data_IF_490557790675
#
_entry.id   IF_490557790675
#
_cell.length_a   1.000
_cell.length_b   1.000
_cell.length_c   1.000
_cell.angle_alpha   90.00
_cell.angle_beta   90.00
_cell.angle_gamma   90.00
#
_symmetry.space_group_name_H-M   'P 1'
#
loop_
_entity.id
_entity.type
_entity.pdbx_description
1 polymer ?
#
# COMPACT_ATOMS: atom_id res chain seq x y z
N UNK A 1 -5.31 71.74 -19.10
CA UNK A 1 -4.07 71.25 -18.53
C UNK A 1 -4.97 70.33 -17.71
N UNK A 2 -5.10 68.97 -17.85
CA UNK A 2 -5.75 67.48 -16.42
C UNK A 2 -5.08 66.54 -17.37
N UNK A 3 -3.69 66.04 -16.97
CA UNK A 3 -3.65 64.84 -17.31
C UNK A 3 -3.48 63.58 -16.32
N UNK A 4 -4.75 62.96 -17.05
CA UNK A 4 -5.41 61.41 -16.55
C UNK A 4 -3.79 60.37 -16.15
N UNK A 5 -3.32 60.51 -15.29
CA UNK A 5 -2.59 58.99 -15.03
C UNK A 5 -3.39 57.58 -15.23
N UNK A 6 -3.68 56.82 -15.88
CA UNK A 6 -4.00 55.48 -16.38
C UNK A 6 -3.05 54.22 -15.21
N UNK A 7 -3.10 53.93 -14.67
CA UNK A 7 -2.55 53.10 -13.59
C UNK A 7 -2.87 51.68 -14.05
N UNK A 8 -2.14 50.62 -14.97
CA UNK A 8 -2.21 49.63 -15.18
C UNK A 8 -1.69 48.18 -14.05
N UNK A 9 -2.85 47.86 -13.40
CA UNK A 9 -2.33 46.42 -12.89
C UNK A 9 -2.09 45.63 -13.49
N UNK A 10 -1.10 44.60 -13.84
CA UNK A 10 -0.87 43.27 -14.39
C UNK A 10 -1.01 42.51 -13.27
N UNK A 11 -2.59 41.83 -13.24
CA UNK A 11 -2.72 40.59 -12.55
C UNK A 11 -2.08 39.34 -13.36
N UNK A 12 -0.72 38.90 -12.72
CA UNK A 12 -0.03 37.61 -12.99
C UNK A 12 -0.84 36.45 -12.25
N UNK A 13 -2.08 36.07 -13.03
CA UNK A 13 -2.36 34.89 -12.60
C UNK A 13 -1.85 33.78 -12.76
N UNK A 14 -0.68 32.99 -11.46
CA UNK A 14 -0.11 32.27 -11.04
C UNK A 14 -1.31 30.81 -11.66
N UNK A 15 -1.11 30.55 -12.97
CA UNK A 15 -2.32 29.50 -13.17
C UNK A 15 -1.37 28.05 -12.16
N UNK A 16 -1.22 27.62 -11.27
CA UNK A 16 -0.69 26.69 -10.96
C UNK A 16 -1.31 25.21 -11.30
N UNK A 17 -0.48 25.16 -12.29
CA UNK A 17 -0.81 23.47 -12.82
C UNK A 17 -0.54 22.17 -11.67
N UNK A 18 -1.81 22.07 -10.62
CA UNK A 18 -2.10 20.68 -10.16
C UNK A 18 -1.92 19.68 -10.96
N UNK A 19 -0.55 19.10 -10.79
CA UNK A 19 -0.42 18.03 -11.83
C UNK A 19 -1.57 16.49 -11.31
N UNK A 20 -2.72 16.13 -11.87
CA UNK A 20 -3.54 15.61 -11.85
C UNK A 20 -3.02 13.84 -11.11
N UNK A 21 -2.85 13.88 -9.65
CA UNK A 21 -2.68 12.53 -9.38
C UNK A 21 -3.37 11.26 -9.61
N UNK A 22 -2.80 10.71 -10.46
CA UNK A 22 -3.07 9.77 -11.33
C UNK A 22 -2.76 8.31 -10.88
N UNK A 23 -3.54 7.10 -11.04
CA UNK A 23 -3.30 5.57 -10.64
C UNK A 23 -3.80 5.00 -11.50
N UNK A 24 -3.43 3.60 -12.13
CA UNK A 24 -3.74 2.02 -12.68
C UNK A 24 -3.63 1.15 -12.72
N UNK A 25 -4.06 0.06 -12.23
CA UNK A 25 -3.86 -1.23 -12.08
C UNK A 25 -3.04 -1.37 -13.65
N UNK A 26 -1.53 -1.86 -13.56
CA UNK A 26 -0.61 -2.79 -14.93
C UNK A 26 -1.80 -3.68 -15.18
N UNK A 27 -1.79 -3.78 -16.30
CA UNK A 27 -1.69 -5.29 -17.68
C UNK A 27 -0.65 -6.41 -17.57
N UNK A 28 -0.83 -7.55 -17.75
CA UNK A 28 0.52 -8.41 -17.69
C UNK A 28 1.01 -8.40 -18.75
N UNK A 29 0.76 -7.80 -19.61
CA UNK A 29 1.26 -7.43 -21.29
C UNK A 29 1.96 -5.69 -20.60
N UNK A 30 1.56 -4.82 -20.18
CA UNK A 30 2.36 -3.82 -19.58
C UNK A 30 3.19 -4.36 -18.81
N UNK A 31 3.30 -5.16 -17.71
CA UNK A 31 4.19 -5.34 -16.86
C UNK A 31 5.79 -5.99 -17.73
N UNK A 32 5.47 -6.93 -18.74
CA UNK A 32 6.38 -7.59 -19.31
C UNK A 32 6.88 -6.77 -20.36
N UNK A 33 5.94 -5.36 -21.15
CA UNK A 33 6.91 -4.51 -22.32
C UNK A 33 7.20 -3.12 -21.37
N UNK A 34 7.36 -3.21 -20.17
CA UNK A 34 7.93 -2.38 -19.27
C UNK A 34 8.75 -3.37 -18.74
N UNK A 35 9.48 -4.61 -18.36
CA UNK A 35 10.21 -5.26 -18.09
C UNK A 35 10.25 -4.71 -16.58
N UNK A 36 9.47 -4.62 -15.41
CA UNK A 36 9.56 -4.51 -13.93
C UNK A 36 9.81 -6.13 -13.59
N UNK A 37 10.41 -5.19 -12.71
CA UNK A 37 11.32 -6.50 -11.51
C UNK A 37 10.52 -6.61 -10.22
N UNK A 38 9.97 -7.87 -10.71
CA UNK A 38 9.33 -8.33 -8.94
C UNK A 38 9.88 -8.64 -8.22
N UNK A 39 11.62 -8.54 -7.54
CA UNK A 39 12.23 -8.61 -7.13
C UNK A 39 12.46 -10.34 -6.81
N UNK A 40 12.46 -11.24 -6.08
CA UNK A 40 12.53 -12.14 -5.92
C UNK A 40 11.32 -13.55 -6.23
N UNK A 41 10.43 -12.62 -6.55
CA UNK A 41 8.94 -13.80 -6.79
C UNK A 41 8.22 -13.05 -8.12
N UNK A 42 7.81 -14.12 -8.70
CA UNK A 42 6.64 -13.69 -9.67
C UNK A 42 5.29 -11.83 -9.36
N UNK A 43 5.33 -11.35 -9.93
CA UNK A 43 4.90 -10.52 -10.03
C UNK A 43 2.97 -11.05 -9.92
N UNK A 44 2.37 -10.38 -8.63
CA UNK A 44 0.96 -10.94 -8.60
C UNK A 44 0.17 -9.81 -8.89
N UNK A 45 0.91 -8.82 -8.94
CA UNK A 45 -0.25 -7.04 -9.38
C UNK A 45 0.86 -6.30 -9.20
N UNK A 46 0.95 -5.31 -10.13
CA UNK A 46 1.34 -4.11 -10.33
C UNK A 46 0.50 -2.39 -10.45
N UNK A 47 0.57 -1.37 -9.90
CA UNK A 47 0.37 -0.30 -10.00
C UNK A 47 1.42 0.63 -10.36
N UNK A 48 0.19 1.44 -11.49
CA UNK A 48 1.33 2.73 -11.66
C UNK A 48 0.77 3.77 -11.35
N UNK A 49 1.28 4.72 -10.40
CA UNK A 49 1.07 6.15 -9.75
C UNK A 49 1.69 7.29 -10.15
N UNK A 50 1.57 8.29 -10.29
CA UNK A 50 2.16 9.78 -10.61
C UNK A 50 1.62 10.76 -9.22
N UNK A 51 2.73 11.05 -8.95
CA UNK A 51 2.42 12.33 -7.68
C UNK A 51 3.24 13.40 -7.97
N UNK A 52 4.08 14.10 -7.11
CA UNK A 52 4.81 15.32 -7.51
C UNK A 52 5.92 15.13 -7.54
N UNK A 53 6.94 13.61 -6.76
CA UNK A 53 7.69 13.12 -6.59
C UNK A 53 8.10 12.11 -7.98
N UNK A 54 6.89 11.95 -8.70
CA UNK A 54 7.72 11.48 -10.22
C UNK A 54 6.39 10.17 -10.84
N UNK A 55 6.80 9.43 -11.34
CA UNK A 55 5.73 8.13 -12.01
C UNK A 55 6.42 7.03 -11.41
N UNK A 56 5.82 6.22 -10.12
CA UNK A 56 6.01 5.36 -9.44
C UNK A 56 5.56 4.13 -9.77
N UNK A 57 5.44 2.43 -9.82
CA UNK A 57 5.48 1.60 -10.00
C UNK A 57 5.31 0.60 -8.59
N UNK A 58 4.14 0.85 -7.76
CA UNK A 58 3.88 -0.35 -7.54
C UNK A 58 3.94 -1.94 -7.46
N UNK A 59 5.11 -2.46 -7.11
CA UNK A 59 4.46 -4.00 -7.97
C UNK A 59 4.70 -4.65 -6.71
N UNK A 60 3.76 -5.96 -6.33
CA UNK A 60 3.30 -6.41 -5.29
C UNK A 60 3.57 -7.82 -5.82
N UNK A 61 4.43 -9.14 -5.65
CA UNK A 61 5.12 -10.20 -5.42
C UNK A 61 5.05 -10.90 -4.76
N UNK A 62 4.68 -12.52 -5.16
CA UNK A 62 4.29 -13.68 -4.12
C UNK A 62 4.85 -15.07 -4.63
N UNK A 63 5.49 -15.26 -3.63
CA UNK A 63 6.35 -16.90 -4.12
C UNK A 63 5.73 -18.27 -4.40
N UNK A 64 4.29 -18.30 -4.71
CA UNK A 64 3.61 -19.03 -5.48
C UNK A 64 4.74 -20.65 -5.18
N UNK A 65 4.90 -20.82 -3.97
CA UNK A 65 5.51 -22.43 -3.37
C UNK A 65 4.53 -23.58 -3.58
N UNK A 66 5.08 -24.28 -4.80
CA UNK A 66 4.47 -25.72 -5.11
C UNK A 66 4.48 -26.70 -3.72
N UNK A 67 3.21 -26.97 -3.61
CA UNK A 67 2.57 -27.48 -2.43
C UNK A 67 2.19 -28.96 -2.89
N UNK A 68 1.37 -28.94 -4.28
CA UNK A 68 1.13 -29.92 -5.29
C UNK A 68 1.43 -29.83 -6.22
N UNK A 69 1.41 -30.99 -7.20
CA UNK A 69 0.86 -30.86 -8.72
C UNK A 69 -0.02 -30.02 -8.96
N UNK A 70 -1.09 -29.90 -8.43
CA UNK A 70 -2.30 -28.70 -8.79
C UNK A 70 -2.16 -27.24 -7.92
N UNK A 71 -1.70 -27.44 -6.74
CA UNK A 71 -1.63 -26.53 -5.68
C UNK A 71 -0.44 -25.73 -5.19
N UNK A 72 -0.28 -24.83 -5.31
CA UNK A 72 0.62 -23.39 -4.72
C UNK A 72 0.04 -22.88 -3.47
N UNK A 73 1.37 -22.47 -2.80
CA UNK A 73 0.83 -21.97 -1.24
C UNK A 73 1.54 -20.65 -1.42
N UNK A 74 1.59 -19.77 -0.90
CA UNK A 74 2.58 -18.13 -1.01
C UNK A 74 3.11 -18.64 0.70
N UNK A 75 4.29 -18.41 1.16
CA UNK A 75 5.28 -18.57 2.17
C UNK A 75 5.61 -17.35 2.29
N UNK A 76 5.98 -16.53 1.22
CA UNK A 76 6.49 -15.21 1.41
C UNK A 76 6.00 -14.30 0.31
N UNK A 77 6.32 -13.18 0.36
CA UNK A 77 5.66 -12.03 -0.04
C UNK A 77 6.60 -10.88 -0.18
N UNK A 78 6.34 -9.50 -1.38
CA UNK A 78 7.24 -8.82 -1.71
C UNK A 78 6.54 -7.49 -2.34
N UNK A 79 6.52 -6.20 -1.80
CA UNK A 79 6.51 -4.94 -1.85
C UNK A 79 6.87 -4.30 -2.44
N UNK A 80 7.52 -3.66 -4.07
CA UNK A 80 8.72 -2.87 -4.14
C UNK A 80 8.25 -1.61 -4.64
N UNK A 81 8.58 -0.41 -4.44
CA UNK A 81 8.41 0.85 -5.03
C UNK A 81 9.26 0.76 -5.68
N UNK A 82 9.42 1.16 -6.99
CA UNK A 82 9.92 2.20 -8.12
C UNK A 82 9.60 3.51 -8.15
N UNK A 83 11.09 4.35 -8.59
CA UNK A 83 10.64 5.19 -9.37
C UNK A 83 11.44 4.95 -10.94
N UNK A 84 10.13 5.66 -11.66
CA UNK A 84 10.85 5.78 -13.39
C UNK A 84 11.49 7.06 -13.24
N UNK A 85 12.79 6.54 -13.91
CA UNK A 85 13.94 7.56 -14.37
C UNK A 85 14.07 7.33 -15.37
N UNK A 86 14.49 8.39 -16.18
CA UNK A 86 14.21 8.65 -17.79
C UNK A 86 15.50 7.35 -18.17
N UNK A 87 16.23 6.04 -17.50
CA UNK A 87 17.01 5.52 -17.49
C UNK A 87 16.30 3.74 -16.87
N UNK A 88 15.45 4.25 -16.42
CA UNK A 88 15.24 2.97 -15.71
C UNK A 88 14.50 2.68 -14.28
N UNK A 89 13.82 2.16 -13.82
CA UNK A 89 13.80 1.59 -12.48
C UNK A 89 14.42 1.98 -11.14
N UNK A 90 14.42 3.23 -10.27
CA UNK A 90 15.09 3.14 -9.10
C UNK A 90 14.35 2.51 -8.12
N UNK A 91 15.04 1.45 -7.38
CA UNK A 91 13.90 1.10 -6.10
C UNK A 91 14.11 2.15 -4.95
N UNK A 92 12.77 2.46 -4.75
CA UNK A 92 12.66 3.61 -3.25
C UNK A 92 12.15 2.85 -1.99
N UNK A 93 11.81 1.94 -1.95
CA UNK A 93 11.69 0.72 -0.65
C UNK A 93 11.53 -0.05 -1.09
N UNK A 94 11.10 -1.20 -0.02
CA UNK A 94 10.70 -2.85 -0.28
C UNK A 94 10.25 -3.18 1.03
N UNK A 95 8.97 -3.57 0.94
CA UNK A 95 8.26 -4.53 2.29
C UNK A 95 8.53 -6.05 1.71
N UNK A 96 8.96 -6.78 3.07
CA UNK A 96 8.73 -8.50 2.54
C UNK A 96 8.09 -8.76 4.00
N UNK A 97 7.65 -9.75 3.72
CA UNK A 97 6.96 -10.70 4.62
C UNK A 97 7.31 -12.19 4.72
N UNK A 98 6.62 -13.00 5.42
CA UNK A 98 6.94 -14.28 5.12
C UNK A 98 5.83 -15.29 6.24
N UNK A 99 5.10 -16.07 6.47
CA UNK A 99 4.55 -17.05 7.09
C UNK A 99 5.49 -17.73 8.66
N UNK A 100 4.60 -16.96 9.43
CA UNK A 100 5.37 -17.48 10.96
C UNK A 100 4.63 -18.66 11.44
N UNK A 101 5.66 -19.82 11.95
CA UNK A 101 5.44 -20.64 12.55
C UNK A 101 5.77 -20.55 13.93
N UNK A 102 4.93 -19.62 14.48
CA UNK A 102 5.06 -19.83 16.19
C UNK A 102 4.27 -20.52 17.34
N UNK A 103 3.37 -20.14 18.08
CA UNK A 103 2.36 -20.60 19.01
C UNK A 103 0.98 -21.06 17.90
N UNK A 104 1.03 -20.92 16.53
CA UNK A 104 0.12 -21.26 15.61
C UNK A 104 0.68 -21.56 13.98
N UNK A 105 1.05 -22.47 13.25
CA UNK A 105 1.44 -22.52 12.16
C UNK A 105 0.76 -21.94 11.71
N UNK A 106 1.12 -20.55 10.60
CA UNK A 106 0.76 -20.36 9.27
C UNK A 106 1.02 -20.86 8.11
N UNK A 107 0.25 -21.12 7.19
CA UNK A 107 0.67 -22.19 5.80
C UNK A 107 1.07 -21.09 4.35
N UNK A 108 -0.02 -19.97 4.84
CA UNK A 108 -0.15 -19.10 3.68
C UNK A 108 -0.28 -17.60 4.24
N UNK A 109 0.45 -16.59 2.90
CA UNK A 109 0.63 -15.23 3.35
C UNK A 109 0.27 -14.67 1.79
N UNK A 110 -0.64 -14.01 1.72
CA UNK A 110 -0.83 -12.72 0.46
C UNK A 110 -1.49 -11.83 0.32
N UNK A 111 -0.99 -10.87 -0.72
CA UNK A 111 -1.91 -9.48 -0.19
C UNK A 111 -3.12 -9.14 -1.08
N UNK A 112 -4.03 -8.55 0.12
CA UNK A 112 -5.62 -8.45 -0.37
C UNK A 112 -5.95 -7.17 -1.03
N UNK A 113 -5.30 -7.50 -2.16
CA UNK A 113 -5.24 -6.09 -3.21
C UNK A 113 -6.67 -5.42 -3.62
N UNK A 114 -7.87 -5.87 -3.17
CA UNK A 114 -9.15 -5.08 -2.61
C UNK A 114 -8.86 -3.94 -1.57
N UNK A 115 -8.04 -4.04 -0.36
CA UNK A 115 -8.08 -3.12 0.36
C UNK A 115 -6.80 -2.83 -0.17
N UNK A 116 -5.93 -2.73 -0.62
CA UNK A 116 -4.52 -1.71 -0.87
C UNK A 116 -5.08 -0.13 -2.21
N UNK A 117 -4.19 0.60 -1.70
CA UNK A 117 -4.39 2.24 -2.26
C UNK A 117 -3.42 2.95 -2.76
N UNK A 118 -3.17 3.61 -3.57
CA UNK A 118 -2.26 4.57 -4.36
C UNK A 118 -3.16 5.56 -4.35
N UNK A 119 -3.42 6.22 -3.44
CA UNK A 119 -4.15 7.31 -3.70
C UNK A 119 -3.42 8.65 -2.85
N UNK A 120 -3.61 10.01 -3.44
CA UNK A 120 -3.16 10.96 -1.96
C UNK A 120 -4.35 11.10 -1.10
N UNK A 121 -4.32 11.00 0.05
CA UNK A 121 -5.39 10.79 1.16
C UNK A 121 -5.48 11.73 1.58
N UNK A 122 -4.43 12.47 1.96
CA UNK A 122 -4.26 13.87 2.62
C UNK A 122 -4.27 15.02 2.26
N UNK A 123 -3.94 14.91 0.95
CA UNK A 123 -4.13 16.43 -0.64
C UNK A 123 -2.77 17.29 -0.59
N UNK A 124 -1.97 16.71 -0.26
CA UNK A 124 -0.59 17.31 -0.47
C UNK A 124 0.19 17.08 -1.61
N UNK A 125 -0.78 16.30 -2.35
CA UNK A 125 0.03 15.67 -3.97
C UNK A 125 0.90 15.09 -3.66
N UNK A 126 1.63 14.04 -2.85
CA UNK A 126 2.35 12.98 -3.04
C UNK A 126 1.16 11.59 -2.66
N UNK A 127 1.62 10.45 -2.85
CA UNK A 127 0.63 9.40 -2.91
C UNK A 127 0.92 8.63 -1.51
N UNK A 128 -0.13 8.53 -0.82
CA UNK A 128 0.08 7.47 0.23
C UNK A 128 -0.19 6.14 0.00
N UNK A 129 0.68 5.09 -0.03
CA UNK A 129 0.12 3.80 -0.65
C UNK A 129 -0.41 3.29 0.52
N UNK A 130 -1.62 2.63 0.65
CA UNK A 130 -1.81 1.68 1.40
C UNK A 130 -1.63 0.34 1.07
N UNK A 131 -0.74 -0.59 1.89
CA UNK A 131 -0.78 -2.30 1.32
C UNK A 131 -1.20 -3.22 2.23
N UNK A 132 -2.13 -3.97 2.29
CA UNK A 132 -2.54 -4.64 3.03
C UNK A 132 -2.47 -6.25 2.63
N UNK A 133 -1.88 -7.20 3.31
CA UNK A 133 -1.98 -8.70 3.21
C UNK A 133 -2.35 -9.31 4.44
N UNK A 134 -2.54 -10.44 4.59
CA UNK A 134 -3.09 -11.54 5.65
C UNK A 134 -2.72 -12.64 5.60
N UNK A 135 -2.24 -13.24 6.80
CA UNK A 135 -1.72 -14.41 6.77
C UNK A 135 -3.14 -15.52 7.06
N UNK A 136 -2.87 -17.11 6.55
CA UNK A 136 -3.85 -18.33 7.57
C UNK A 136 -3.32 -19.29 7.93
N UNK A 137 -3.67 -19.96 8.77
CA UNK A 137 -3.50 -21.21 9.00
C UNK A 137 -4.04 -22.74 8.60
N UNK A 138 -3.86 -23.67 8.49
CA UNK A 138 -3.88 -25.20 8.59
C UNK A 138 -4.88 -25.00 8.45
N UNK A 139 -6.06 -24.78 9.39
CA UNK A 139 -7.35 -24.86 8.94
C UNK A 139 -8.26 -23.98 8.46
N UNK A 140 -7.44 -23.30 7.73
CA UNK A 140 -7.77 -21.49 6.95
C UNK A 140 -8.27 -20.56 8.06
N UNK A 141 -7.92 -20.55 9.17
CA UNK A 141 -8.17 -19.08 10.08
C UNK A 141 -7.39 -18.24 10.14
N UNK A 142 -7.76 -16.84 9.90
CA UNK A 142 -7.28 -15.81 9.75
C UNK A 142 -6.26 -15.36 10.60
N UNK A 143 -5.35 -15.40 10.83
CA UNK A 143 -3.99 -15.03 11.57
C UNK A 143 -3.37 -14.07 11.73
N UNK A 144 -2.85 -13.10 11.23
CA UNK A 144 -2.27 -12.18 10.90
C UNK A 144 -2.80 -11.30 9.99
N UNK A 145 -2.95 -10.07 10.04
CA UNK A 145 -3.35 -8.84 8.89
C UNK A 145 -2.64 -7.42 9.23
N UNK A 146 -1.86 -7.39 8.40
CA UNK A 146 -1.31 -5.61 8.22
C UNK A 146 -1.52 -5.01 7.84
N UNK A 147 -1.53 -3.79 7.93
CA UNK A 147 -2.18 -2.59 6.97
C UNK A 147 -1.16 -1.38 7.15
N UNK A 148 -0.28 -1.15 6.04
CA UNK A 148 1.45 -0.64 5.70
C UNK A 148 0.75 0.50 4.82
N UNK A 149 1.15 1.43 5.39
CA UNK A 149 1.37 2.90 4.98
C UNK A 149 2.75 3.37 5.05
N UNK A 150 2.95 4.30 3.74
CA UNK A 150 4.58 4.94 3.63
C UNK A 150 4.14 6.72 3.57
N UNK A 151 4.13 7.49 4.71
CA UNK A 151 3.96 8.52 4.50
C UNK A 151 5.40 9.41 5.07
N UNK A 152 5.89 10.39 3.49
CA UNK A 152 7.11 11.13 3.79
C UNK A 152 8.56 10.10 3.90
N UNK A 153 8.54 8.85 3.21
CA UNK A 153 9.79 7.99 3.83
C UNK A 153 9.40 7.54 4.80
N UNK A 154 8.69 7.59 5.77
CA UNK A 154 8.17 7.17 6.93
C UNK A 154 7.30 5.71 7.43
N UNK A 155 7.38 4.66 7.80
CA UNK A 155 6.47 3.19 7.14
C UNK A 155 6.09 3.45 8.53
N UNK A 156 4.93 3.55 8.36
CA UNK A 156 3.57 3.09 9.50
C UNK A 156 2.84 1.82 8.96
N UNK A 157 2.26 1.13 10.53
CA UNK A 157 1.68 -0.31 10.52
C UNK A 157 1.09 -0.55 11.72
N UNK A 158 -0.59 -1.01 10.79
CA UNK A 158 -0.80 -1.74 11.92
C UNK A 158 -0.91 -3.42 11.87
N UNK A 159 -0.45 -4.03 13.17
CA UNK A 159 -0.75 -5.19 13.15
C UNK A 159 -1.40 -5.52 13.84
N UNK A 160 -2.02 -7.21 13.54
CA UNK A 160 -3.19 -7.19 14.25
C UNK A 160 -2.81 -8.51 13.76
N UNK A 161 -3.49 -9.88 15.27
CA UNK A 161 -3.07 -10.77 15.59
C UNK A 161 -4.94 -11.41 15.71
N UNK A 162 -5.28 -11.93 14.76
CA UNK A 162 -6.52 -13.42 15.00
C UNK A 162 -6.71 -14.00 15.73
N UNK A 163 -7.68 -14.61 16.60
CA UNK A 163 -7.93 -16.06 16.71
C UNK A 163 -9.09 -15.84 17.49
N UNK A 164 -9.82 -17.17 18.00
CA UNK A 164 -11.04 -17.36 18.65
C UNK A 164 -11.46 -16.72 20.31
N UNK A 165 -10.09 -16.72 21.16
CA UNK A 165 -9.84 -16.42 22.19
C UNK A 165 -9.59 -14.57 22.62
N UNK A 166 -10.07 -14.00 22.97
CA UNK A 166 -9.98 -12.57 23.45
C UNK A 166 -8.52 -12.09 23.87
N UNK A 167 -7.75 -13.40 24.89
CA UNK A 167 -6.71 -13.00 25.10
C UNK A 167 -5.00 -13.07 23.81
N UNK A 168 -5.60 -13.65 23.21
CA UNK A 168 -4.52 -14.53 22.12
C UNK A 168 -4.55 -13.37 20.63
N UNK A 169 -5.86 -12.38 20.53
CA UNK A 169 -6.28 -11.43 19.79
C UNK A 169 -4.95 -10.05 19.99
N UNK A 170 -4.29 -9.56 19.03
CA UNK A 170 -3.74 -8.01 19.74
C UNK A 170 -4.22 -7.45 18.43
N UNK A 171 -4.21 -6.16 18.41
CA UNK A 171 -4.20 -4.58 17.64
C UNK A 171 -3.48 -3.70 17.68
N UNK A 172 -2.42 -3.30 17.41
CA UNK A 172 -1.07 -2.63 17.15
C UNK A 172 -1.04 -1.77 16.57
N UNK A 173 -0.69 -0.63 16.26
CA UNK A 173 -0.68 0.57 15.82
C UNK A 173 0.67 0.91 15.83
N UNK A 174 1.33 1.70 15.20
CA UNK A 174 2.79 1.68 15.28
C UNK A 174 3.12 2.90 15.86
N UNK A 175 4.25 2.98 17.10
CA UNK A 175 4.30 3.89 18.14
C UNK A 175 4.28 5.24 17.57
N UNK A 176 4.35 5.68 16.72
CA UNK A 176 4.63 7.13 15.59
C UNK A 176 3.24 7.43 14.87
N UNK A 177 2.10 6.32 15.28
CA UNK A 177 0.59 6.79 14.70
C UNK A 177 0.49 7.63 14.11
N UNK A 178 0.17 8.69 15.92
CA UNK A 178 -0.16 9.89 15.54
C UNK A 178 0.65 10.80 14.86
N UNK A 179 1.73 10.55 14.41
CA UNK A 179 2.57 11.46 13.71
C UNK A 179 1.84 11.55 12.14
N UNK A 180 0.95 10.64 11.97
CA UNK A 180 -0.03 10.52 10.37
C UNK A 180 -0.77 11.75 10.21
N UNK A 181 -0.97 11.83 9.47
CA UNK A 181 -1.86 13.04 8.77
C UNK A 181 -3.21 12.58 9.55
N UNK A 182 -4.48 13.22 9.84
CA UNK A 182 -5.59 12.59 10.52
C UNK A 182 -6.63 12.53 9.27
N UNK A 183 -6.45 12.76 7.97
CA UNK A 183 -6.99 12.28 6.84
C UNK A 183 -6.90 10.85 6.19
N UNK A 184 -5.33 10.69 6.58
CA UNK A 184 -4.97 9.07 6.22
C UNK A 184 -5.34 7.98 7.39
N UNK A 185 -5.19 8.52 8.89
CA UNK A 185 -5.94 7.96 9.88
C UNK A 185 -7.09 7.45 9.67
N UNK A 186 -7.90 8.55 9.11
CA UNK A 186 -9.20 8.57 9.16
C UNK A 186 -9.82 7.69 8.03
N UNK A 187 -9.16 7.66 7.11
CA UNK A 187 -8.89 6.36 5.69
C UNK A 187 -8.82 5.57 6.26
N UNK A 188 -7.60 5.09 7.31
CA UNK A 188 -7.40 3.38 7.41
C UNK A 188 -8.21 3.15 8.39
N UNK A 189 -8.97 3.98 9.32
CA UNK A 189 -9.64 3.21 10.67
C UNK A 189 -10.90 3.09 9.53
N UNK A 190 -11.54 3.69 8.41
CA UNK A 190 -12.59 3.69 7.65
C UNK A 190 -12.12 2.13 6.73
N UNK A 191 -11.16 1.68 6.53
CA UNK A 191 -10.51 0.80 5.98
C UNK A 191 -10.45 -0.61 6.89
N UNK A 192 -10.15 -0.54 8.16
CA UNK A 192 -10.25 -1.62 9.11
C UNK A 192 -12.00 -1.93 9.10
N UNK A 193 -12.90 -0.72 9.27
CA UNK A 193 -14.06 -1.18 9.52
C UNK A 193 -14.50 -1.85 8.30
N UNK A 194 -14.01 -1.71 7.34
CA UNK A 194 -14.33 -2.54 5.73
C UNK A 194 -14.28 -3.62 5.99
N UNK A 195 -12.56 -4.15 6.55
CA UNK A 195 -12.09 -5.76 6.30
C UNK A 195 -12.98 -6.54 7.55
N UNK A 196 -13.04 -5.57 8.34
CA UNK A 196 -14.14 -6.27 9.47
C UNK A 196 -15.30 -6.79 9.35
N UNK A 197 -16.05 -6.27 8.43
CA UNK A 197 -17.33 -6.61 8.17
C UNK A 197 -17.23 -7.34 6.71
N UNK A 198 -16.08 -7.35 5.73
CA UNK A 198 -16.26 -8.12 4.52
C UNK A 198 -15.43 -9.43 4.83
N UNK A 199 -14.31 -9.40 5.99
CA UNK A 199 -13.56 -10.50 6.19
C UNK A 199 -14.15 -11.48 7.43
N UNK A 200 -15.02 -10.86 7.86
CA UNK A 200 -15.61 -11.64 9.03
C UNK A 200 -14.85 -11.70 10.71
N UNK A 201 -13.86 -10.62 10.81
CA UNK A 201 -13.00 -10.67 11.65
C UNK A 201 -12.84 -9.52 12.51
N UNK A 202 -12.36 -9.44 13.50
CA UNK A 202 -12.66 -8.49 14.80
C UNK A 202 -11.49 -7.52 15.06
N UNK A 203 -10.63 -7.54 14.80
CA UNK A 203 -9.39 -6.66 14.36
C UNK A 203 -9.60 -5.45 15.25
N UNK A 204 -9.53 -6.10 16.62
CA UNK A 204 -9.11 -5.06 17.81
C UNK A 204 -8.28 -5.79 18.97
N UNK A 205 -7.92 -5.17 19.49
CA UNK A 205 -7.36 -5.74 21.43
C UNK A 205 -8.58 -6.59 21.84
N UNK A 206 -7.80 -7.25 22.48
CA UNK A 206 -9.00 -8.73 23.57
C UNK A 206 -8.43 -8.83 24.72
#
# INVERSE_FOLDING_TARGET
>A
MKNFILLLFFFYSTISFSQAVQSKILSQTEIIERDLDGGKFPIFKAYEYQDKGGVYELVLSENQKVVSDKDTLNTKIEAICYLNDHGGYIEKWKINDFVESAEVEETSIWFWTKYCSTQDLDDDGYIDPIIVYGTKTDIDNLRRIKIITLYKNKKYVIRAVECDLDYCRSFKKDKNWDLLPKKIKTYIDKLVVKIRKEQNVILSDG
#
